data_IF_141946099251
#
_entry.id   IF_141946099251
#
_cell.length_a   1.000
_cell.length_b   1.000
_cell.length_c   1.000
_cell.angle_alpha   90.00
_cell.angle_beta   90.00
_cell.angle_gamma   90.00
#
_symmetry.space_group_name_H-M   'P 1'
#
loop_
_entity.id
_entity.type
_entity.pdbx_description
1 polymer ?
#
# COMPACT_ATOMS: atom_id res chain seq x y z
N UNK A 1 6.83 -20.91 5.88
CA UNK A 1 6.21 -19.48 6.70
C UNK A 1 5.75 -18.69 5.50
N UNK A 2 4.92 -18.40 5.15
CA UNK A 2 4.44 -17.24 4.30
C UNK A 2 4.74 -15.78 5.14
N UNK A 3 5.61 -15.13 4.78
CA UNK A 3 6.22 -14.14 5.25
C UNK A 3 5.01 -12.87 5.17
N UNK A 4 3.68 -12.68 4.69
CA UNK A 4 3.06 -11.87 4.78
C UNK A 4 1.57 -12.36 5.52
N UNK A 5 1.86 -12.55 6.95
CA UNK A 5 1.11 -12.52 7.92
C UNK A 5 0.62 -11.29 8.67
N UNK A 6 -0.89 -10.66 8.63
CA UNK A 6 -1.23 -9.69 9.45
C UNK A 6 -1.10 -9.67 11.19
N UNK A 7 -1.30 -9.29 11.59
CA UNK A 7 -1.19 -8.90 13.10
C UNK A 7 -2.41 -9.53 12.87
N UNK A 8 -3.18 -9.14 12.63
CA UNK A 8 -4.99 -9.93 13.35
C UNK A 8 -5.09 -10.15 11.96
N UNK A 9 -5.22 -11.61 11.50
CA UNK A 9 -6.04 -12.37 9.94
C UNK A 9 -6.82 -11.35 9.37
N UNK A 10 -8.24 -11.49 10.68
CA UNK A 10 -9.91 -11.19 10.14
C UNK A 10 -9.41 -10.11 9.28
N UNK A 11 -8.88 -8.89 10.07
CA UNK A 11 -8.21 -7.22 9.43
C UNK A 11 -8.35 -7.32 8.01
N UNK A 12 -8.12 -8.47 7.29
CA UNK A 12 -7.49 -8.62 5.87
C UNK A 12 -8.61 -8.07 5.02
N UNK A 13 -9.71 -8.06 4.99
CA UNK A 13 -10.42 -7.69 4.04
C UNK A 13 -11.09 -6.21 4.68
N UNK A 14 -10.78 -5.69 5.15
CA UNK A 14 -10.99 -4.41 5.52
C UNK A 14 -9.69 -3.23 5.72
N UNK A 15 -8.45 -3.90 5.85
CA UNK A 15 -7.45 -3.18 4.95
C UNK A 15 -6.89 -3.27 3.65
N UNK A 16 -7.56 -4.09 2.98
CA UNK A 16 -7.90 -4.18 1.45
C UNK A 16 -8.70 -3.41 0.84
N UNK A 17 -9.52 -2.95 1.48
CA UNK A 17 -10.67 -1.98 1.46
C UNK A 17 -10.02 -0.38 1.78
N UNK A 18 -9.77 -0.55 3.14
CA UNK A 18 -8.50 0.62 3.39
C UNK A 18 -7.62 0.95 2.43
N UNK A 19 -6.69 0.35 2.42
CA UNK A 19 -6.06 0.23 1.11
C UNK A 19 -6.11 1.06 -0.30
N UNK A 20 -7.12 0.39 -0.64
CA UNK A 20 -8.23 0.68 -1.88
C UNK A 20 -8.56 2.02 -2.15
N UNK A 21 -9.38 2.39 -0.78
CA UNK A 21 -9.16 3.89 -0.24
C UNK A 21 -9.08 4.85 -0.24
N UNK A 22 -7.60 4.70 0.48
CA UNK A 22 -6.51 5.37 0.44
C UNK A 22 -5.41 5.87 -1.22
N UNK A 23 -5.23 4.96 -1.75
CA UNK A 23 -4.93 4.79 -3.07
C UNK A 23 -5.87 5.65 -3.97
N UNK A 24 -7.18 5.78 -3.84
CA UNK A 24 -8.04 6.49 -4.93
C UNK A 24 -8.24 7.53 -4.73
N UNK A 25 -7.88 8.22 -3.26
CA UNK A 25 -7.84 9.72 -2.78
C UNK A 25 -6.66 10.17 -3.09
N UNK A 26 -5.81 9.19 -3.63
CA UNK A 26 -4.34 9.73 -3.87
C UNK A 26 -4.43 9.76 -5.65
N UNK A 27 -5.47 9.67 -6.51
CA UNK A 27 -5.61 9.31 -7.46
C UNK A 27 -5.14 8.10 -8.41
N UNK A 28 -4.98 7.34 -7.76
CA UNK A 28 -5.34 6.17 -8.56
C UNK A 28 -6.50 4.65 -8.11
N UNK A 29 -6.77 4.79 -9.50
CA UNK A 29 -8.27 3.92 -9.89
C UNK A 29 -7.96 2.32 -10.53
N UNK A 30 -7.35 1.62 -9.73
CA UNK A 30 -7.12 0.50 -10.04
C UNK A 30 -8.03 -0.41 -9.44
N UNK A 31 -8.51 -1.15 -10.61
CA UNK A 31 -9.44 -2.68 -9.95
C UNK A 31 -9.01 -3.83 -9.14
N UNK A 32 -7.32 -3.42 -9.26
CA UNK A 32 -6.91 -4.52 -8.40
C UNK A 32 -5.83 -4.02 -8.02
N UNK A 33 -5.18 -5.22 -6.72
CA UNK A 33 -4.02 -5.03 -5.88
C UNK A 33 -2.80 -4.85 -6.74
N UNK A 34 -2.75 -6.25 -8.14
CA UNK A 34 -1.68 -6.50 -8.79
C UNK A 34 -1.71 -5.39 -9.80
N UNK A 35 -2.77 -4.64 -10.01
CA UNK A 35 -2.82 -3.44 -11.34
C UNK A 35 -1.88 -2.45 -10.50
N UNK A 36 -2.24 -1.80 -9.71
CA UNK A 36 -2.02 -0.88 -8.83
C UNK A 36 -0.46 -0.59 -8.37
N UNK A 37 0.29 -2.07 -8.03
CA UNK A 37 1.88 -1.71 -7.84
C UNK A 37 2.51 -0.96 -9.68
N UNK A 38 1.97 -1.51 -10.49
CA UNK A 38 2.52 -1.26 -11.77
C UNK A 38 1.72 0.20 -12.30
N UNK A 39 1.05 0.70 -11.80
CA UNK A 39 0.38 2.14 -11.81
C UNK A 39 1.51 2.90 -11.01
N UNK A 40 1.79 2.72 -9.93
CA UNK A 40 2.42 3.07 -8.83
C UNK A 40 4.08 3.29 -9.44
N UNK A 41 4.21 1.92 -9.82
CA UNK A 41 5.43 1.96 -10.20
C UNK A 41 5.98 2.29 -11.27
N UNK A 42 5.07 2.70 -12.66
CA UNK A 42 5.00 3.91 -13.70
C UNK A 42 5.37 5.48 -13.36
N UNK A 43 4.44 5.32 -12.27
CA UNK A 43 4.60 6.99 -11.86
C UNK A 43 6.02 7.36 -11.32
N UNK A 44 6.16 6.33 -10.47
CA UNK A 44 7.72 6.60 -9.97
C UNK A 44 9.24 6.37 -10.86
N UNK A 45 8.91 6.19 -12.00
CA UNK A 45 9.75 5.69 -12.92
C UNK A 45 10.76 4.68 -12.60
N UNK A 46 10.12 3.66 -11.67
CA UNK A 46 10.50 2.18 -11.34
C UNK A 46 10.32 1.36 -12.33
N UNK A 47 11.49 0.53 -13.05
CA UNK A 47 11.27 -0.39 -13.98
C UNK A 47 10.67 -2.00 -13.23
N UNK A 48 9.38 -1.91 -12.52
CA UNK A 48 8.96 -2.73 -11.91
C UNK A 48 8.18 -3.59 -13.08
N UNK A 49 8.30 -4.60 -13.31
CA UNK A 49 7.83 -5.65 -15.02
C UNK A 49 7.09 -6.61 -14.01
N UNK A 50 6.04 -7.34 -14.94
CA UNK A 50 5.01 -8.91 -14.48
C UNK A 50 6.02 -9.87 -14.82
N UNK A 51 7.14 -9.78 -14.78
CA UNK A 51 8.31 -10.65 -15.75
C UNK A 51 9.34 -10.50 -14.47
N UNK A 52 10.81 -10.73 -15.17
CA UNK A 52 11.68 -10.78 -13.84
C UNK A 52 12.15 -9.48 -13.98
N UNK A 53 12.92 -9.35 -12.40
CA UNK A 53 12.66 -8.39 -11.87
C UNK A 53 14.13 -7.84 -11.05
N UNK A 54 15.03 -8.89 -11.63
CA UNK A 54 16.34 -9.28 -10.83
C UNK A 54 17.46 -8.25 -10.48
N UNK A 55 17.15 -6.95 -11.63
CA UNK A 55 17.63 -5.70 -11.37
C UNK A 55 16.99 -4.87 -10.90
N UNK A 56 15.84 -5.26 -10.05
CA UNK A 56 15.30 -4.32 -9.56
C UNK A 56 16.22 -4.14 -7.96
N UNK A 57 16.25 -2.70 -7.75
CA UNK A 57 17.44 -2.52 -6.35
C UNK A 57 16.12 -2.87 -5.36
N UNK A 58 16.66 -3.37 -3.89
CA UNK A 58 15.53 -2.98 -2.85
C UNK A 58 14.96 -1.96 -2.64
N UNK A 59 15.56 -0.37 -3.05
CA UNK A 59 15.65 0.89 -3.00
C UNK A 59 13.94 1.05 -3.60
N UNK A 60 14.34 0.71 -5.07
CA UNK A 60 13.30 0.53 -6.02
C UNK A 60 11.84 0.27 -5.69
N UNK A 61 11.95 -1.48 -4.93
CA UNK A 61 10.89 -2.04 -4.67
C UNK A 61 10.53 -1.53 -3.46
N UNK A 62 11.11 -0.90 -2.41
CA UNK A 62 10.80 0.00 -1.45
C UNK A 62 10.08 1.46 -1.71
N UNK A 63 10.11 1.59 -2.74
CA UNK A 63 9.65 2.99 -2.95
C UNK A 63 8.28 2.75 -3.52
N UNK A 64 8.23 1.75 -4.21
CA UNK A 64 6.58 1.28 -5.15
C UNK A 64 5.81 0.34 -3.74
N UNK A 65 6.52 -0.02 -3.08
CA UNK A 65 6.00 -0.85 -1.46
C UNK A 65 5.46 0.08 -0.52
N UNK A 66 6.53 1.48 -0.32
CA UNK A 66 6.25 1.99 0.47
C UNK A 66 5.53 3.09 0.21
N UNK A 67 5.22 3.59 -1.26
CA UNK A 67 3.90 4.23 -1.70
C UNK A 67 2.48 3.83 -1.27
N UNK A 68 2.83 2.31 -1.34
CA UNK A 68 1.08 2.19 -1.16
C UNK A 68 0.90 2.00 0.66
N UNK A 69 1.81 0.88 0.80
CA UNK A 69 2.10 0.57 2.28
C UNK A 69 2.09 1.61 3.36
N UNK A 70 2.57 2.88 3.24
CA UNK A 70 3.46 3.47 3.87
C UNK A 70 2.06 4.98 4.17
N UNK A 71 1.65 5.16 2.81
CA UNK A 71 0.36 5.82 2.64
C UNK A 71 -1.07 5.36 3.54
N UNK A 72 -0.86 3.94 3.03
CA UNK A 72 -1.76 3.58 3.91
C UNK A 72 -1.82 3.36 5.55
N UNK A 73 -0.62 2.82 6.46
CA UNK A 73 0.07 3.07 7.72
C UNK A 73 0.06 4.58 7.91
N UNK A 74 -0.11 5.74 7.27
CA UNK A 74 -0.43 6.82 7.75
C UNK A 74 -1.50 7.41 7.86
N UNK A 75 -2.17 6.93 7.16
CA UNK A 75 -3.56 7.58 7.58
C UNK A 75 -4.23 6.96 8.16
N UNK A 76 -3.90 5.14 8.54
CA UNK A 76 -4.85 4.70 9.81
C UNK A 76 -4.16 5.56 11.03
N UNK A 77 -2.59 5.79 11.14
CA UNK A 77 -1.96 6.45 12.32
C UNK A 77 -2.98 7.11 12.57
N UNK A 78 -3.35 8.63 11.38
CA UNK A 78 -4.03 9.83 11.49
C UNK A 78 -5.58 9.36 12.44
N UNK A 79 -6.04 8.43 11.70
CA UNK A 79 -7.63 8.06 12.03
C UNK A 79 -7.38 7.59 13.27
N UNK A 80 -6.11 6.88 13.95
CA UNK A 80 -6.21 6.65 15.73
C UNK A 80 -5.61 8.03 16.40
N UNK A 81 -5.06 8.64 16.36
CA UNK A 81 -4.84 9.96 16.55
C UNK A 81 -6.23 10.66 17.01
N UNK A 82 -6.85 11.03 15.95
CA UNK A 82 -8.10 11.52 15.90
C UNK A 82 -9.30 10.88 16.83
N UNK A 83 -8.94 9.65 16.57
CA UNK A 83 -10.09 9.04 17.78
C UNK A 83 -9.91 8.96 18.98
N UNK A 84 -8.38 9.26 19.72
CA UNK A 84 -8.10 9.36 20.63
C UNK A 84 -8.18 10.89 21.22
N UNK A 85 -8.24 12.10 20.30
CA UNK A 85 -8.25 13.03 20.50
C UNK A 85 -9.65 13.40 20.81
N UNK A 86 -10.41 12.81 20.26
CA UNK A 86 -12.10 12.85 20.76
C UNK A 86 -12.57 11.99 21.66
N UNK A 87 -11.89 11.61 22.40
CA UNK A 87 -11.72 10.82 23.54
C UNK A 87 -12.10 11.23 24.83
N UNK A 88 -11.38 12.16 25.06
CA UNK A 88 -11.18 13.75 26.10
C UNK A 88 -12.13 14.75 26.34
#
# INVERSE_FOLDING_TARGET
>A
MTKNKLLIPEARKGLTQFKEQVMSKRGYHTKSESELKYEVAKDLAVPLTKGDNGELTSKQAGQVGGQIGGSMVQEMIKMAKNNLASKD
#
